data_IF_344290459796
#
_entry.id   IF_344290459796
#
_cell.length_a   1.000
_cell.length_b   1.000
_cell.length_c   1.000
_cell.angle_alpha   90.00
_cell.angle_beta   90.00
_cell.angle_gamma   90.00
#
_symmetry.space_group_name_H-M   'P 1'
#
loop_
_entity.id
_entity.type
_entity.pdbx_description
1 polymer ?
#
# COMPACT_ATOMS: atom_id res chain seq x y z
N UNK A 1 12.67 17.16 67.62
CA UNK A 1 11.59 15.95 66.57
C UNK A 1 11.82 15.88 65.04
N UNK A 2 12.42 15.16 64.30
CA UNK A 2 12.64 14.99 63.04
C UNK A 2 13.07 16.10 62.37
N UNK A 3 14.68 15.51 61.40
CA UNK A 3 15.30 16.25 60.70
C UNK A 3 14.63 15.32 59.07
N UNK A 4 14.42 15.69 58.51
CA UNK A 4 14.22 15.23 56.82
C UNK A 4 14.60 15.78 55.63
N UNK A 5 15.79 15.96 55.38
CA UNK A 5 16.83 16.01 54.62
C UNK A 5 15.62 16.07 53.04
N UNK A 6 16.10 16.97 52.19
CA UNK A 6 15.71 17.36 51.41
C UNK A 6 16.77 16.07 49.63
N UNK A 7 16.46 15.14 49.93
CA UNK A 7 17.30 14.24 48.98
C UNK A 7 16.99 14.73 47.14
N UNK A 8 18.09 15.49 46.92
CA UNK A 8 18.09 15.98 45.23
C UNK A 8 18.23 14.08 44.37
N UNK A 9 17.14 14.26 44.41
CA UNK A 9 16.78 13.09 43.23
C UNK A 9 17.75 13.41 41.71
N UNK A 10 18.70 13.58 41.74
CA UNK A 10 19.16 13.88 40.51
C UNK A 10 18.21 12.50 39.24
N UNK A 11 17.68 12.69 38.50
CA UNK A 11 16.40 11.86 37.52
C UNK A 11 17.14 12.39 36.01
N UNK A 12 19.07 11.41 36.14
CA UNK A 12 19.15 11.35 35.10
C UNK A 12 18.27 10.22 33.90
N UNK A 13 18.06 11.35 32.79
CA UNK A 13 17.50 11.12 31.67
C UNK A 13 18.37 10.14 31.07
N UNK A 14 18.34 8.81 31.11
CA UNK A 14 19.10 8.04 29.82
C UNK A 14 18.16 8.20 28.67
N UNK A 15 18.90 9.65 27.45
CA UNK A 15 18.26 9.17 26.61
C UNK A 15 18.86 7.65 25.62
N UNK A 16 18.08 6.51 25.89
CA UNK A 16 18.56 5.58 25.25
C UNK A 16 18.15 5.79 23.96
N UNK A 17 19.29 6.13 22.95
CA UNK A 17 19.51 5.80 22.11
C UNK A 17 18.24 4.95 21.30
N UNK A 18 16.78 5.25 20.75
CA UNK A 18 16.48 4.04 19.87
C UNK A 18 17.40 3.32 18.76
N UNK A 19 17.44 2.11 18.49
CA UNK A 19 17.50 2.10 17.18
C UNK A 19 16.70 2.69 16.16
N UNK A 20 17.40 3.57 15.16
CA UNK A 20 16.65 3.90 14.31
C UNK A 20 16.77 2.76 13.35
N UNK A 21 15.27 1.74 13.08
CA UNK A 21 15.53 0.54 12.12
C UNK A 21 15.71 1.32 10.94
N UNK A 22 16.93 1.05 10.56
CA UNK A 22 16.82 0.81 9.07
C UNK A 22 16.46 -0.03 8.70
N UNK A 23 15.11 0.64 8.12
CA UNK A 23 14.05 0.14 6.80
C UNK A 23 15.29 -0.19 5.52
N UNK A 24 15.58 -1.53 5.42
CA UNK A 24 15.72 -1.86 4.18
C UNK A 24 15.28 -1.19 3.27
N UNK A 25 16.16 -0.23 2.49
CA UNK A 25 15.33 0.22 1.53
C UNK A 25 14.72 -0.69 0.08
N UNK A 26 13.29 -0.57 0.32
CA UNK A 26 12.72 -1.55 -0.60
C UNK A 26 12.96 -1.32 -1.84
N UNK A 27 13.45 -2.72 -2.81
CA UNK A 27 14.05 -2.87 -3.72
C UNK A 27 13.88 -1.81 -4.90
N UNK A 28 13.83 -1.39 -5.82
CA UNK A 28 13.79 -0.51 -6.72
C UNK A 28 12.61 -1.24 -7.38
N UNK A 29 13.07 -1.85 -7.95
CA UNK A 29 11.50 -3.24 -8.88
C UNK A 29 10.59 -2.99 -7.88
N UNK A 30 10.37 -3.58 -6.69
CA UNK A 30 9.26 -3.65 -5.74
C UNK A 30 8.88 -2.14 -5.78
N UNK A 31 8.99 -1.58 -5.81
CA UNK A 31 8.27 0.26 -5.69
C UNK A 31 8.31 0.46 -7.27
N UNK A 32 8.40 -0.02 -8.55
CA UNK A 32 8.04 -0.22 -9.80
C UNK A 32 7.15 -1.00 -9.61
N UNK A 33 6.81 -1.81 -9.30
CA UNK A 33 5.80 -2.90 -9.06
C UNK A 33 4.70 -2.50 -8.31
N UNK A 34 4.70 -2.15 -7.32
CA UNK A 34 4.06 -1.39 -6.49
C UNK A 34 3.06 -0.05 -7.62
N UNK A 35 3.80 0.86 -7.77
CA UNK A 35 3.74 2.00 -8.38
C UNK A 35 2.52 1.84 -9.79
N UNK A 36 3.11 0.39 -10.27
CA UNK A 36 2.22 0.09 -11.41
C UNK A 36 0.64 -0.87 -11.13
N UNK A 37 0.75 -1.85 -9.92
CA UNK A 37 -0.91 -2.11 -9.11
C UNK A 37 -1.56 -0.55 -8.68
N UNK A 38 -0.98 0.10 -8.27
CA UNK A 38 -1.65 1.82 -7.80
C UNK A 38 -2.00 2.41 -8.86
N UNK A 39 -1.24 2.28 -10.35
CA UNK A 39 -1.88 2.64 -11.18
C UNK A 39 -2.99 2.04 -11.58
N UNK A 40 -2.89 0.75 -11.92
CA UNK A 40 -3.99 -0.17 -12.27
C UNK A 40 -5.07 0.15 -11.21
N UNK A 41 -5.15 0.34 -9.54
CA UNK A 41 -6.17 0.45 -9.20
C UNK A 41 -7.01 1.96 -9.68
N UNK A 42 -6.25 2.83 -9.82
CA UNK A 42 -6.66 4.09 -10.66
C UNK A 42 -7.88 4.19 -11.63
N UNK A 43 -6.92 2.86 -12.54
CA UNK A 43 -7.61 2.58 -13.99
C UNK A 43 -9.18 2.01 -13.35
N UNK A 44 -9.05 1.10 -12.43
CA UNK A 44 -10.06 0.22 -11.75
C UNK A 44 -11.31 0.83 -11.26
N UNK A 45 -10.73 1.81 -10.40
CA UNK A 45 -11.93 2.67 -9.86
C UNK A 45 -12.60 3.52 -10.96
N UNK A 46 -11.69 4.25 -11.74
CA UNK A 46 -12.73 4.71 -12.77
C UNK A 46 -13.96 4.03 -14.01
N UNK A 47 -13.29 2.80 -14.08
CA UNK A 47 -14.10 2.11 -14.44
C UNK A 47 -15.47 1.88 -13.72
N UNK A 48 -15.01 1.16 -12.47
CA UNK A 48 -16.14 0.98 -11.44
C UNK A 48 -17.01 2.01 -11.28
N UNK A 49 -16.30 3.68 -11.63
CA UNK A 49 -17.23 4.71 -11.68
C UNK A 49 -17.95 4.76 -12.22
N UNK A 50 -17.90 4.65 -13.66
CA UNK A 50 -18.38 4.79 -15.34
C UNK A 50 -19.45 3.80 -14.86
N UNK A 51 -19.18 2.45 -14.88
CA UNK A 51 -20.28 1.52 -14.98
C UNK A 51 -21.64 1.70 -14.01
N UNK A 52 -21.09 2.31 -12.88
CA UNK A 52 -21.92 2.75 -11.43
C UNK A 52 -22.76 3.92 -11.99
N UNK A 53 -22.62 4.62 -12.71
CA UNK A 53 -22.84 5.77 -13.21
C UNK A 53 -24.03 5.47 -14.31
N UNK A 54 -23.46 4.42 -15.16
CA UNK A 54 -24.57 3.99 -16.32
C UNK A 54 -26.06 3.06 -15.84
N UNK A 55 -25.77 2.43 -14.79
CA UNK A 55 -26.68 1.56 -13.87
C UNK A 55 -27.39 2.60 -13.21
N UNK A 56 -27.34 3.75 -12.87
CA UNK A 56 -27.81 5.08 -12.23
C UNK A 56 -28.67 5.34 -13.06
N UNK A 57 -28.41 5.64 -14.40
CA UNK A 57 -29.34 6.66 -15.14
C UNK A 57 -30.56 6.16 -15.58
N UNK A 58 -31.22 6.73 -15.71
CA UNK A 58 -32.85 6.46 -15.78
C UNK A 58 -33.18 6.39 -17.31
N UNK A 59 -32.29 6.23 -18.38
CA UNK A 59 -32.82 6.22 -19.44
C UNK A 59 -31.15 5.42 -20.18
N UNK A 60 -30.46 5.06 -20.12
CA UNK A 60 -29.04 4.08 -20.15
C UNK A 60 -29.15 3.21 -21.23
N UNK A 61 -28.58 2.79 -22.27
CA UNK A 61 -28.63 1.71 -22.78
C UNK A 61 -28.16 0.47 -22.52
N UNK A 62 -28.69 -0.29 -22.23
CA UNK A 62 -28.38 -2.00 -21.67
C UNK A 62 -27.22 -2.38 -22.26
N UNK A 63 -27.00 -1.99 -23.73
CA UNK A 63 -26.31 -2.93 -24.39
C UNK A 63 -24.63 -1.48 -23.73
N UNK A 64 -25.10 -0.28 -23.76
CA UNK A 64 -23.59 0.51 -23.16
C UNK A 64 -23.25 -0.34 -22.09
N UNK A 65 -24.29 -0.48 -20.78
CA UNK A 65 -24.02 -0.49 -19.67
C UNK A 65 -22.95 -1.86 -19.44
N UNK A 66 -23.62 -2.89 -20.60
CA UNK A 66 -22.68 -4.03 -21.08
C UNK A 66 -21.16 -4.14 -21.03
N UNK A 67 -21.01 -3.02 -21.88
CA UNK A 67 -19.90 -2.61 -22.73
C UNK A 67 -18.98 -1.97 -21.39
N UNK A 68 -19.58 -1.22 -20.26
CA UNK A 68 -19.03 -0.52 -19.71
C UNK A 68 -18.70 -1.28 -18.12
N UNK A 69 -19.41 -2.86 -18.16
CA UNK A 69 -19.37 -3.97 -17.29
C UNK A 69 -18.43 -5.05 -17.78
N UNK A 70 -18.45 -5.05 -18.79
CA UNK A 70 -16.88 -5.74 -19.66
C UNK A 70 -15.65 -4.90 -19.77
N UNK A 71 -15.69 -3.70 -19.48
CA UNK A 71 -14.58 -2.57 -19.47
C UNK A 71 -13.70 -2.74 -18.14
N UNK A 72 -14.68 -2.62 -17.00
CA UNK A 72 -14.37 -2.57 -15.51
C UNK A 72 -14.11 -3.91 -15.35
N UNK A 73 -14.39 -5.35 -15.32
CA UNK A 73 -14.20 -6.89 -15.82
C UNK A 73 -12.58 -6.98 -16.22
N UNK A 74 -12.33 -6.67 -17.31
CA UNK A 74 -11.15 -6.17 -17.50
C UNK A 74 -9.71 -5.36 -17.01
N UNK A 75 -10.46 -4.20 -16.40
CA UNK A 75 -9.78 -2.97 -15.74
C UNK A 75 -9.09 -4.32 -14.05
N UNK A 76 -10.23 -4.92 -13.88
CA UNK A 76 -10.18 -5.86 -12.05
C UNK A 76 -9.04 -6.88 -12.58
N UNK A 77 -8.97 -7.65 -13.75
CA UNK A 77 -8.32 -8.56 -14.18
C UNK A 77 -6.67 -7.80 -13.99
N UNK A 78 -6.78 -6.84 -14.46
CA UNK A 78 -5.45 -6.21 -14.78
C UNK A 78 -4.64 -5.99 -13.54
N UNK A 79 -5.57 -5.25 -12.75
CA UNK A 79 -5.27 -4.55 -11.11
C UNK A 79 -4.69 -5.86 -10.46
N UNK A 80 -5.65 -7.03 -10.72
CA UNK A 80 -5.44 -8.76 -9.37
C UNK A 80 -3.97 -8.90 -10.39
N UNK A 81 -3.73 -9.19 -11.65
CA UNK A 81 -2.60 -9.47 -12.16
C UNK A 81 -1.38 -8.39 -11.66
N UNK A 82 -1.46 -7.37 -11.57
CA UNK A 82 -0.31 -5.99 -11.32
C UNK A 82 -0.13 -6.75 -9.55
N UNK A 83 -1.26 -6.43 -8.59
CA UNK A 83 -1.02 -6.74 -7.59
C UNK A 83 0.05 -8.02 -7.36
N UNK A 84 -0.59 -9.32 -8.07
CA UNK A 84 0.53 -10.33 -8.00
C UNK A 84 1.80 -9.91 -8.26
N UNK A 85 2.28 -9.52 -9.30
CA UNK A 85 3.38 -8.96 -9.96
C UNK A 85 3.87 -8.60 -8.77
N UNK A 86 3.73 -7.80 -8.15
CA UNK A 86 3.98 -6.72 -6.82
C UNK A 86 4.14 -7.57 -5.54
N UNK A 87 2.80 -8.54 -5.11
CA UNK A 87 3.45 -9.21 -4.21
C UNK A 87 4.87 -10.27 -4.34
N UNK A 88 4.49 -10.57 -5.29
CA UNK A 88 6.20 -11.62 -6.04
C UNK A 88 7.20 -10.63 -5.81
N UNK A 89 7.41 -10.05 -6.81
CA UNK A 89 8.62 -8.86 -6.54
C UNK A 89 9.26 -8.17 -5.31
N UNK A 90 8.05 -7.90 -4.90
CA UNK A 90 8.43 -7.36 -3.38
C UNK A 90 9.33 -8.50 -2.41
N UNK A 91 8.45 -9.64 -2.50
CA UNK A 91 8.68 -11.00 -1.75
C UNK A 91 9.66 -11.22 -1.76
N UNK A 92 10.22 -11.80 -3.27
CA UNK A 92 11.66 -11.86 -4.18
C UNK A 92 12.58 -11.08 -3.58
N UNK A 93 12.48 -9.97 -3.59
CA UNK A 93 13.18 -8.69 -3.37
C UNK A 93 13.71 -9.26 -1.77
N UNK A 94 12.93 -9.27 -1.04
CA UNK A 94 12.81 -9.26 0.82
C UNK A 94 14.07 -10.38 1.01
N UNK A 95 13.64 -11.69 0.17
CA UNK A 95 14.71 -13.24 0.05
C UNK A 95 15.65 -12.62 -0.70
N UNK A 96 16.45 -11.61 -1.55
CA UNK A 96 17.65 -11.69 -1.60
C UNK A 96 18.63 -10.65 -0.70
N UNK A 97 17.94 -9.76 0.00
CA UNK A 97 18.50 -9.14 1.21
C UNK A 97 19.27 -9.95 2.16
N UNK A 98 18.56 -11.02 2.69
CA UNK A 98 18.72 -11.78 3.42
C UNK A 98 20.13 -12.67 3.05
N UNK A 99 20.52 -13.09 2.08
CA UNK A 99 21.62 -13.92 1.31
C UNK A 99 22.72 -12.84 1.44
N UNK A 100 22.91 -11.87 1.38
CA UNK A 100 24.13 -10.88 2.00
C UNK A 100 24.55 -10.74 3.57
N UNK A 101 24.61 -11.70 3.98
CA UNK A 101 25.13 -11.83 5.63
C UNK A 101 26.30 -12.91 5.71
#
# INVERSE_FOLDING_TARGET
MVPFKIRATSLLILLSSAPVLLADPIPTDCNVARDRAKSKYGALRHYFDTFNRCISGANEDLGQCRAELNDQQSALGDFIFAQRVAQDVCGAAGQSGDLVQ
#
